data_IF_962140437358
#
_entry.id   IF_962140437358
#
_cell.length_a   1.000
_cell.length_b   1.000
_cell.length_c   1.000
_cell.angle_alpha   90.00
_cell.angle_beta   90.00
_cell.angle_gamma   90.00
#
_symmetry.space_group_name_H-M   'P 1'
#
loop_
_entity.id
_entity.type
_entity.pdbx_description
1 polymer ?
#
# COMPACT_ATOMS: atom_id res chain seq x y z
N UNK A 1 18.07 29.36 2.04
CA UNK A 1 18.94 28.84 3.62
C UNK A 1 18.56 30.20 4.55
N UNK A 2 19.10 31.24 4.42
CA UNK A 2 19.49 32.30 5.35
C UNK A 2 18.13 32.71 5.75
N UNK A 3 16.88 32.64 4.93
CA UNK A 3 15.32 32.82 5.08
C UNK A 3 14.72 32.42 6.21
N UNK A 4 15.45 30.98 5.88
CA UNK A 4 14.78 29.61 6.37
C UNK A 4 15.57 30.02 7.84
N UNK A 5 16.43 30.10 7.89
CA UNK A 5 17.61 30.87 9.26
C UNK A 5 16.92 31.79 10.13
N UNK A 6 16.41 32.59 9.58
CA UNK A 6 16.16 33.87 10.57
C UNK A 6 14.37 33.63 10.82
N UNK A 7 13.94 32.46 9.89
CA UNK A 7 12.35 32.93 10.02
C UNK A 7 12.27 31.69 11.39
N UNK A 8 13.16 30.76 11.74
CA UNK A 8 13.23 29.79 12.42
C UNK A 8 14.04 30.64 13.82
N UNK A 9 14.82 31.24 13.39
CA UNK A 9 15.23 32.50 15.11
C UNK A 9 14.15 33.34 15.35
N UNK A 10 13.38 33.40 14.38
CA UNK A 10 12.29 34.79 14.68
C UNK A 10 11.18 33.49 15.70
N UNK A 11 10.57 32.83 15.03
CA UNK A 11 9.90 31.79 15.72
C UNK A 11 10.32 31.47 17.50
N UNK A 12 11.34 31.31 17.80
CA UNK A 12 12.05 30.91 18.78
C UNK A 12 12.73 32.33 19.63
N UNK A 13 11.53 33.20 19.17
CA UNK A 13 11.63 34.64 20.18
C UNK A 13 10.18 35.13 19.98
N UNK A 14 9.34 34.78 19.69
CA UNK A 14 8.12 35.05 19.70
C UNK A 14 6.79 34.18 19.49
N UNK A 15 7.37 32.81 19.41
CA UNK A 15 6.64 31.40 19.68
C UNK A 15 6.39 31.24 21.00
N UNK A 16 4.77 30.89 21.55
CA UNK A 16 4.85 30.68 23.51
C UNK A 16 6.24 29.60 23.85
N UNK A 17 5.19 28.57 23.45
CA UNK A 17 6.54 27.24 23.90
C UNK A 17 8.41 27.43 23.82
N UNK A 18 8.29 27.99 22.67
CA UNK A 18 9.67 28.25 21.74
C UNK A 18 10.51 29.05 22.93
N UNK A 19 9.96 30.08 23.33
CA UNK A 19 10.54 31.82 23.69
C UNK A 19 10.59 31.59 25.40
N UNK A 20 9.61 30.33 25.63
CA UNK A 20 9.61 30.29 26.91
C UNK A 20 10.29 29.30 27.26
N UNK A 21 11.49 28.62 26.67
CA UNK A 21 12.09 27.63 26.63
C UNK A 21 11.91 25.79 27.19
N UNK A 22 10.49 25.63 27.21
CA UNK A 22 9.95 24.32 27.17
C UNK A 22 9.80 23.54 25.94
N UNK A 23 9.69 24.24 24.54
CA UNK A 23 10.00 23.67 23.72
C UNK A 23 10.82 23.71 22.58
N UNK A 24 11.24 22.72 22.12
CA UNK A 24 12.42 22.49 21.03
C UNK A 24 11.81 22.10 19.46
N UNK A 25 12.70 22.31 18.71
CA UNK A 25 12.67 22.45 17.32
C UNK A 25 13.02 20.89 16.28
N UNK A 26 12.94 20.98 15.45
CA UNK A 26 13.71 19.76 14.16
C UNK A 26 13.99 20.55 12.90
N UNK A 27 15.12 20.34 12.31
CA UNK A 27 14.99 20.96 10.79
C UNK A 27 15.29 19.96 10.11
N UNK A 28 14.42 19.61 8.60
CA UNK A 28 14.86 18.58 8.24
C UNK A 28 15.27 19.01 7.00
N UNK A 29 16.72 18.68 6.75
CA UNK A 29 17.47 19.52 5.42
C UNK A 29 17.27 18.16 4.33
N UNK A 30 17.64 18.58 3.19
CA UNK A 30 17.47 17.74 1.90
C UNK A 30 18.64 17.01 1.85
N UNK A 31 19.94 17.26 2.17
CA UNK A 31 21.22 16.47 1.90
C UNK A 31 21.71 16.75 3.72
N UNK A 32 22.76 15.97 3.79
CA UNK A 32 24.15 15.95 4.70
C UNK A 32 24.99 17.33 4.20
N UNK A 33 24.96 17.82 2.98
CA UNK A 33 25.23 19.06 2.61
C UNK A 33 24.84 20.00 3.03
N UNK A 34 23.46 19.79 2.91
CA UNK A 34 22.69 21.46 3.63
C UNK A 34 22.53 21.20 4.91
N UNK A 35 22.57 20.00 5.62
CA UNK A 35 22.61 19.71 7.36
C UNK A 35 23.11 20.74 7.94
N UNK A 36 24.79 19.85 6.95
CA UNK A 36 25.79 21.10 7.74
C UNK A 36 25.94 22.06 7.80
N UNK A 37 25.24 23.16 6.05
CA UNK A 37 25.56 24.40 6.00
C UNK A 37 24.14 25.19 7.56
N UNK A 38 23.38 24.51 6.94
CA UNK A 38 22.17 24.74 7.97
C UNK A 38 23.09 25.53 9.26
N UNK A 39 23.73 23.63 9.87
CA UNK A 39 24.81 23.88 11.18
C UNK A 39 25.48 25.16 10.93
N UNK A 40 26.28 25.10 10.13
CA UNK A 40 27.12 26.20 10.39
C UNK A 40 26.58 27.64 10.27
N UNK A 41 25.28 27.73 9.89
CA UNK A 41 24.40 29.15 9.77
C UNK A 41 24.30 29.41 11.54
N UNK A 42 23.36 28.40 12.08
CA UNK A 42 22.95 28.54 13.22
C UNK A 42 23.91 28.79 14.42
N UNK A 43 24.93 28.69 14.05
CA UNK A 43 26.26 28.62 15.29
C UNK A 43 26.69 30.23 15.30
N UNK A 44 26.17 31.12 13.86
CA UNK A 44 26.27 32.20 14.07
C UNK A 44 25.21 32.91 14.71
N UNK A 45 24.07 32.48 15.60
CA UNK A 45 23.15 32.96 15.80
C UNK A 45 22.55 32.59 17.14
N UNK A 46 21.70 32.70 18.27
CA UNK A 46 21.80 32.29 19.64
C UNK A 46 21.58 30.71 19.85
N UNK A 47 21.12 30.28 18.72
CA UNK A 47 21.57 29.06 18.84
C UNK A 47 22.83 28.34 19.05
N UNK A 48 23.93 29.36 18.83
CA UNK A 48 25.53 28.22 19.27
C UNK A 48 25.30 27.46 20.57
N UNK A 49 25.97 26.62 20.44
CA UNK A 49 26.06 25.88 21.68
C UNK A 49 24.99 24.57 22.19
N UNK A 50 23.26 25.28 21.53
CA UNK A 50 22.05 24.54 21.81
C UNK A 50 21.62 23.75 20.31
N UNK A 51 22.34 24.29 19.34
CA UNK A 51 21.77 22.99 18.16
C UNK A 51 23.08 22.26 18.06
N UNK A 52 22.00 21.21 16.97
CA UNK A 52 23.08 19.63 16.96
C UNK A 52 22.84 19.47 15.68
N UNK A 53 23.75 18.65 14.91
CA UNK A 53 23.56 17.70 14.15
C UNK A 53 23.63 16.56 13.99
N UNK A 54 22.49 15.87 13.54
CA UNK A 54 22.46 14.42 13.20
C UNK A 54 22.14 13.83 12.03
N UNK A 55 23.04 13.06 11.52
CA UNK A 55 23.15 12.59 9.91
C UNK A 55 23.46 11.37 10.42
N UNK A 56 23.50 10.32 8.97
CA UNK A 56 24.05 9.45 8.82
C UNK A 56 25.74 9.43 8.76
N UNK A 57 26.16 10.17 8.45
CA UNK A 57 27.84 10.28 7.91
C UNK A 57 28.41 9.66 9.46
N UNK A 58 29.65 8.82 9.63
CA UNK A 58 30.88 9.05 10.38
C UNK A 58 32.07 8.85 9.76
N UNK A 59 32.69 10.18 9.75
CA UNK A 59 33.78 10.49 9.00
C UNK A 59 34.67 9.77 9.49
N UNK A 60 35.52 9.09 9.09
CA UNK A 60 36.28 8.53 8.26
C UNK A 60 37.61 8.45 7.31
N UNK A 61 38.77 8.42 8.16
CA UNK A 61 40.18 8.42 7.43
C UNK A 61 40.43 8.57 6.00
N UNK A 62 39.52 8.06 5.25
CA UNK A 62 39.79 7.65 3.92
C UNK A 62 38.83 8.56 2.98
N UNK A 63 37.70 9.35 3.84
CA UNK A 63 37.01 9.78 3.13
C UNK A 63 36.83 11.22 2.16
N UNK A 64 38.50 11.32 2.43
CA UNK A 64 38.84 12.57 1.53
C UNK A 64 39.42 11.64 0.02
N UNK A 65 39.58 10.31 -0.52
CA UNK A 65 40.16 9.75 -0.86
C UNK A 65 38.90 9.08 -1.86
N UNK A 66 37.99 8.54 -1.68
CA UNK A 66 37.04 7.36 -2.63
C UNK A 66 35.65 7.86 -2.65
N UNK A 67 35.40 8.01 -3.99
CA UNK A 67 33.65 8.01 -4.65
C UNK A 67 33.58 6.86 -3.88
N UNK A 68 32.11 7.18 -3.04
CA UNK A 68 31.21 7.15 -3.58
C UNK A 68 29.63 7.66 -3.02
N UNK A 69 28.96 9.00 -2.56
CA UNK A 69 27.96 9.83 -2.03
C UNK A 69 27.36 10.42 -3.42
N UNK A 70 25.98 10.08 -3.66
CA UNK A 70 25.43 10.52 -4.97
C UNK A 70 25.89 12.54 -4.81
N UNK A 71 25.58 13.02 -6.15
CA UNK A 71 25.34 14.19 -6.53
C UNK A 71 26.44 15.52 -5.93
N UNK A 72 27.69 14.81 -5.42
CA UNK A 72 28.42 16.08 -4.55
C UNK A 72 29.34 16.71 -5.24
N UNK A 73 29.98 17.58 -5.29
CA UNK A 73 31.23 18.49 -6.09
C UNK A 73 32.19 17.75 -4.77
N UNK A 74 33.73 18.05 -5.36
CA UNK A 74 34.91 17.65 -4.32
C UNK A 74 34.43 18.56 -3.18
N UNK A 75 34.19 19.77 -3.19
CA UNK A 75 34.22 20.97 -2.31
C UNK A 75 33.09 20.80 -1.40
N UNK A 76 32.17 19.72 -1.78
CA UNK A 76 30.86 19.70 -0.72
C UNK A 76 31.42 18.79 0.39
N UNK A 77 32.13 17.67 -0.23
CA UNK A 77 32.93 16.72 0.76
C UNK A 77 33.47 17.16 1.57
N UNK A 78 34.41 17.94 1.56
CA UNK A 78 35.28 19.02 1.92
C UNK A 78 34.57 19.66 3.46
N UNK A 79 33.32 20.03 3.03
CA UNK A 79 33.04 20.80 3.37
C UNK A 79 32.05 19.95 4.59
N UNK A 80 31.34 18.82 4.39
CA UNK A 80 30.60 17.69 5.13
C UNK A 80 32.16 17.35 6.56
N UNK A 81 33.55 16.71 6.01
CA UNK A 81 34.34 16.49 6.90
C UNK A 81 34.84 17.42 7.73
N UNK A 82 34.90 18.11 7.28
CA UNK A 82 35.73 19.68 8.26
C UNK A 82 34.43 19.91 9.41
N UNK A 83 33.21 19.82 8.60
CA UNK A 83 31.93 20.10 9.85
C UNK A 83 31.93 19.26 10.40
N UNK A 84 32.10 17.84 10.46
CA UNK A 84 32.05 16.70 11.19
C UNK A 84 33.54 16.48 12.19
N UNK A 85 34.91 16.65 12.05
CA UNK A 85 35.96 16.70 12.28
C UNK A 85 36.18 18.13 13.31
N UNK A 86 35.42 19.06 13.36
CA UNK A 86 35.40 20.00 14.24
C UNK A 86 34.52 20.21 15.12
N UNK A 87 33.15 19.16 14.74
CA UNK A 87 32.26 18.99 15.72
C UNK A 87 32.94 17.53 16.78
N UNK A 88 33.46 16.77 16.26
CA UNK A 88 33.68 15.60 17.41
C UNK A 88 35.02 16.14 18.08
N UNK A 89 35.84 17.23 17.63
CA UNK A 89 36.98 17.71 18.10
C UNK A 89 37.16 17.20 19.66
N UNK A 90 36.12 17.36 20.39
CA UNK A 90 36.54 17.55 21.89
C UNK A 90 35.48 16.30 22.36
N UNK A 91 35.15 15.12 21.47
CA UNK A 91 34.10 14.40 21.32
C UNK A 91 34.93 13.60 22.06
N UNK A 92 34.95 12.38 23.77
CA UNK A 92 35.61 11.57 23.86
C UNK A 92 34.38 9.87 23.34
N UNK A 93 34.93 9.21 22.56
CA UNK A 93 33.83 7.81 22.70
C UNK A 93 33.72 7.17 24.10
N UNK A 94 32.36 6.89 24.38
CA UNK A 94 32.01 6.43 25.39
C UNK A 94 31.94 4.77 25.00
N UNK A 95 32.16 4.01 26.23
CA UNK A 95 32.62 2.56 25.97
C UNK A 95 31.15 1.92 24.75
N UNK A 96 32.03 1.05 23.99
CA UNK A 96 31.01 0.67 22.54
C UNK A 96 30.44 1.17 21.42
N UNK A 97 30.48 2.70 21.78
CA UNK A 97 30.63 3.48 20.91
C UNK A 97 31.31 4.23 20.10
N UNK A 98 31.33 4.72 18.81
CA UNK A 98 31.87 5.67 18.00
C UNK A 98 31.66 7.18 19.08
N UNK A 99 32.91 8.37 18.21
CA UNK A 99 32.58 9.54 18.45
C UNK A 99 31.75 10.15 18.33
N UNK A 100 30.94 9.86 16.97
CA UNK A 100 29.65 10.19 16.19
C UNK A 100 28.55 9.33 16.97
N UNK A 101 28.26 8.35 17.50
CA UNK A 101 27.49 8.08 18.46
C UNK A 101 27.00 8.60 19.47
N UNK A 102 28.02 8.36 20.37
CA UNK A 102 28.40 9.14 21.37
C UNK A 102 28.01 10.71 21.52
N UNK A 103 28.13 11.64 20.45
CA UNK A 103 27.67 12.62 20.00
C UNK A 103 26.40 12.91 19.89
N UNK A 104 26.12 11.96 19.63
CA UNK A 104 24.38 11.95 18.46
C UNK A 104 23.35 11.44 19.94
N UNK A 105 24.05 10.62 21.10
CA UNK A 105 23.46 9.88 22.24
C UNK A 105 22.86 11.01 22.87
N UNK A 106 24.05 12.41 23.24
CA UNK A 106 24.16 13.14 23.94
C UNK A 106 23.33 14.30 23.85
N UNK A 107 23.31 14.25 22.27
CA UNK A 107 22.43 15.38 21.61
C UNK A 107 21.37 14.91 21.71
N UNK A 108 20.54 13.73 21.47
CA UNK A 108 19.25 13.27 22.00
C UNK A 108 18.91 13.53 22.67
N UNK A 109 19.64 13.24 23.97
CA UNK A 109 19.50 12.84 25.31
C UNK A 109 19.15 14.54 25.79
N UNK A 110 19.68 15.13 25.62
CA UNK A 110 19.60 16.67 25.80
C UNK A 110 18.25 17.74 25.34
N UNK A 111 18.03 17.31 23.69
CA UNK A 111 16.79 17.90 23.37
C UNK A 111 15.59 16.75 23.97
N UNK A 112 15.67 14.95 24.39
CA UNK A 112 14.16 14.88 24.85
C UNK A 112 14.02 15.78 26.32
N UNK A 113 15.05 16.14 27.16
CA UNK A 113 15.44 16.14 28.96
C UNK A 113 15.51 17.65 28.72
N UNK A 114 15.92 18.18 28.01
CA UNK A 114 16.25 19.40 28.62
C UNK A 114 16.30 20.42 26.86
N UNK A 115 15.07 20.79 26.82
CA UNK A 115 14.78 21.56 25.89
C UNK A 115 15.48 22.90 25.73
N UNK A 116 15.78 23.72 27.14
CA UNK A 116 16.12 24.64 26.81
C UNK A 116 17.87 25.33 26.87
N UNK A 117 18.57 23.37 26.33
CA UNK A 117 20.15 23.42 27.23
C UNK A 117 19.45 22.86 25.16
N UNK A 118 19.42 22.04 24.61
CA UNK A 118 19.11 21.79 23.22
C UNK A 118 17.57 21.96 22.63
N UNK A 119 17.88 23.36 21.64
CA UNK A 119 16.72 24.12 20.88
C UNK A 119 16.49 23.40 19.65
N UNK A 120 17.29 22.74 18.86
CA UNK A 120 16.92 22.70 17.58
C UNK A 120 18.19 21.32 17.02
N UNK A 121 17.50 20.49 16.86
CA UNK A 121 18.34 19.68 16.10
C UNK A 121 18.09 19.40 14.56
N UNK A 122 19.13 19.35 13.52
CA UNK A 122 19.56 19.80 12.42
C UNK A 122 19.27 17.97 11.73
N UNK A 123 18.46 17.70 10.68
CA UNK A 123 18.21 16.59 10.31
C UNK A 123 18.08 15.95 9.45
N UNK A 124 18.63 14.66 8.46
CA UNK A 124 18.27 14.81 7.21
C UNK A 124 17.40 13.40 6.76
N UNK A 125 17.68 12.36 7.74
CA UNK A 125 16.50 10.89 7.91
C UNK A 125 16.68 10.54 8.60
N UNK A 126 17.56 10.63 9.71
CA UNK A 126 17.95 10.03 11.12
C UNK A 126 16.83 11.01 11.98
N UNK A 127 16.48 10.32 13.06
CA UNK A 127 14.87 10.62 14.11
C UNK A 127 14.09 11.33 13.96
N UNK A 128 13.81 10.88 12.63
CA UNK A 128 12.19 11.19 11.57
C UNK A 128 11.12 9.89 11.57
N UNK A 129 11.84 8.52 12.55
CA UNK A 129 11.32 7.54 12.93
C UNK A 129 11.65 6.97 13.98
N UNK A 130 11.09 6.31 15.14
CA UNK A 130 11.46 5.75 16.88
C UNK A 130 11.84 6.90 17.42
N UNK A 131 12.05 7.92 17.29
CA UNK A 131 12.47 8.96 18.06
C UNK A 131 11.48 9.38 18.92
N UNK A 132 11.59 9.30 20.20
CA UNK A 132 10.36 10.29 20.80
C UNK A 132 11.59 11.15 22.14
N UNK A 133 10.89 12.51 21.71
CA UNK A 133 10.53 13.81 22.65
C UNK A 133 9.47 14.82 22.32
N UNK A 134 8.73 13.88 23.83
CA UNK A 134 7.58 14.98 24.40
C UNK A 134 7.79 16.16 23.80
N UNK A 135 8.72 17.31 24.15
CA UNK A 135 9.05 18.54 24.14
C UNK A 135 9.48 19.53 22.80
N UNK A 136 9.33 18.04 21.77
CA UNK A 136 9.03 18.53 20.47
C UNK A 136 8.07 18.87 19.93
N UNK A 137 8.45 20.59 19.74
CA UNK A 137 6.83 20.97 19.50
C UNK A 137 7.00 21.56 17.79
N UNK A 138 7.91 22.14 17.44
CA UNK A 138 7.85 22.62 15.81
C UNK A 138 8.72 21.36 15.00
N UNK A 139 8.29 21.57 13.67
CA UNK A 139 9.33 20.44 12.37
C UNK A 139 9.03 21.37 11.73
N UNK A 140 10.40 21.69 10.95
CA UNK A 140 10.80 22.68 10.04
C UNK A 140 11.58 21.91 8.97
N UNK A 141 10.44 21.81 7.47
CA UNK A 141 10.89 20.58 6.65
C UNK A 141 11.37 21.74 5.21
N UNK A 142 12.35 21.24 5.09
CA UNK A 142 13.07 21.78 3.62
C UNK A 142 13.54 20.76 3.10
N UNK A 143 12.85 19.86 2.84
CA UNK A 143 13.77 18.15 2.32
C UNK A 143 12.12 18.38 1.52
N UNK A 144 12.47 17.62 0.25
CA UNK A 144 11.14 16.80 -0.83
C UNK A 144 10.99 15.59 0.01
N UNK A 145 9.40 15.70 0.58
CA UNK A 145 9.18 14.25 1.17
C UNK A 145 7.90 13.78 0.73
N UNK A 146 7.23 12.93 1.01
CA UNK A 146 5.67 12.36 0.65
C UNK A 146 5.47 10.85 1.76
N UNK A 147 4.07 10.46 1.16
CA UNK A 147 3.33 9.55 1.91
C UNK A 147 3.95 9.60 3.46
N UNK A 148 4.42 8.41 3.85
CA UNK A 148 4.77 8.15 4.87
C UNK A 148 5.45 8.48 5.75
N UNK A 149 6.78 9.07 4.53
CA UNK A 149 7.73 9.34 5.41
C UNK A 149 7.44 11.19 5.70
N UNK A 150 6.48 11.77 5.17
CA UNK A 150 6.29 12.98 5.82
C UNK A 150 5.59 12.79 6.80
N UNK A 151 4.43 11.63 6.91
CA UNK A 151 3.66 11.08 8.16
C UNK A 151 4.11 11.16 9.54
N UNK A 152 5.54 10.23 9.60
CA UNK A 152 6.58 10.03 10.00
C UNK A 152 6.72 11.27 10.92
N UNK A 153 7.27 11.73 10.19
CA UNK A 153 7.71 13.42 10.51
C UNK A 153 7.17 13.93 11.00
N UNK A 154 5.97 14.47 10.54
CA UNK A 154 5.02 14.91 11.36
C UNK A 154 4.83 15.15 12.81
N UNK A 155 4.66 13.43 12.89
CA UNK A 155 4.28 12.51 13.82
C UNK A 155 5.23 13.07 15.13
N UNK A 156 6.59 13.24 14.90
CA UNK A 156 7.36 13.47 15.96
C UNK A 156 7.00 14.76 16.88
N UNK A 157 6.69 15.97 16.21
CA UNK A 157 5.46 16.86 17.33
C UNK A 157 4.18 16.59 17.94
N UNK A 158 3.82 15.52 17.54
CA UNK A 158 2.49 15.03 18.10
C UNK A 158 2.69 13.66 19.61
N UNK A 159 3.31 13.90 20.40
CA UNK A 159 4.03 13.99 21.55
C UNK A 159 2.85 14.53 22.79
N UNK A 160 2.35 14.46 23.60
CA UNK A 160 1.59 15.33 24.46
C UNK A 160 2.78 15.40 25.43
N UNK A 161 2.76 16.65 26.36
CA UNK A 161 3.59 16.83 27.00
C UNK A 161 3.20 18.16 27.66
N UNK A 162 2.36 18.33 29.25
CA UNK A 162 1.45 19.32 29.76
C UNK A 162 0.76 19.56 29.38
N UNK A 163 -0.53 20.20 29.73
CA UNK A 163 -1.51 21.24 29.15
C UNK A 163 -1.31 22.34 28.69
N UNK A 164 0.14 22.75 28.35
CA UNK A 164 0.85 24.08 27.41
C UNK A 164 1.34 23.61 25.88
N UNK A 165 0.80 22.08 25.43
CA UNK A 165 0.78 22.09 24.78
C UNK A 165 -0.23 21.37 23.72
N UNK A 166 -0.68 22.07 23.80
CA UNK A 166 -2.28 22.42 22.57
C UNK A 166 -1.80 21.31 21.46
N UNK A 167 -1.12 21.16 20.60
CA UNK A 167 -0.74 20.70 19.46
C UNK A 167 0.74 21.06 18.73
N UNK A 168 1.44 19.65 18.29
CA UNK A 168 2.66 20.02 16.95
C UNK A 168 2.39 20.82 15.48
N UNK A 169 3.49 22.25 15.63
CA UNK A 169 3.65 23.01 14.60
C UNK A 169 4.18 22.23 13.25
N UNK A 170 3.46 22.52 11.89
CA UNK A 170 5.07 21.75 10.94
C UNK A 170 4.91 22.69 10.05
N UNK A 171 5.91 23.60 9.69
CA UNK A 171 6.67 24.49 8.80
C UNK A 171 6.99 24.07 7.56
N UNK A 172 6.27 24.19 6.46
CA UNK A 172 6.78 23.79 5.32
C UNK A 172 7.35 24.73 4.19
N UNK A 173 8.85 24.38 3.72
CA UNK A 173 9.23 25.38 2.49
C UNK A 173 9.27 25.20 1.71
N UNK A 174 8.64 23.65 1.31
CA UNK A 174 8.97 23.15 -0.07
C UNK A 174 7.53 22.55 -0.83
N UNK A 175 6.18 23.22 0.15
CA UNK A 175 5.12 23.31 -0.55
C UNK A 175 4.55 21.65 -0.35
N UNK A 176 4.48 20.83 0.60
CA UNK A 176 4.52 19.20 0.38
C UNK A 176 2.91 18.67 0.77
N UNK A 177 2.59 20.36 1.32
CA UNK A 177 1.15 19.79 2.01
C UNK A 177 0.26 20.43 0.99
N UNK A 178 0.57 21.67 -0.19
CA UNK A 178 -0.48 21.47 -1.25
C UNK A 178 -0.34 20.32 -1.98
N UNK A 179 0.41 19.37 -1.73
CA UNK A 179 1.06 18.36 -2.78
C UNK A 179 0.28 17.03 -2.12
N UNK A 180 -0.21 17.12 -0.93
CA UNK A 180 -0.75 16.24 -0.08
C UNK A 180 -1.88 16.79 0.75
N UNK A 181 -2.28 18.28 0.31
CA UNK A 181 -4.04 18.08 0.49
C UNK A 181 -5.08 17.23 -0.27
N UNK A 182 -4.65 16.28 -1.20
CA UNK A 182 -4.94 15.57 -2.10
C UNK A 182 -4.50 14.02 -1.46
N UNK A 183 -4.01 13.65 -0.70
CA UNK A 183 -3.82 12.65 0.21
C UNK A 183 -4.54 12.78 1.63
N UNK A 184 -4.60 14.05 2.19
CA UNK A 184 -5.04 14.04 3.41
C UNK A 184 -6.34 14.27 3.15
N UNK A 185 -7.20 14.87 1.80
CA UNK A 185 -8.69 14.34 1.57
C UNK A 185 -9.02 12.93 1.74
N UNK A 186 -8.70 12.20 1.40
CA UNK A 186 -9.07 11.23 1.56
C UNK A 186 -8.51 10.25 3.02
N UNK A 187 -7.87 10.80 3.79
CA UNK A 187 -7.95 10.29 5.19
C UNK A 187 -8.94 11.08 6.01
N UNK A 188 -9.74 12.26 5.44
CA UNK A 188 -10.59 13.18 6.19
C UNK A 188 -11.49 13.05 5.58
N UNK A 189 -11.72 12.03 4.38
CA UNK A 189 -12.93 11.73 3.81
C UNK A 189 -13.69 10.17 4.54
N UNK A 190 -12.89 9.86 5.31
CA UNK A 190 -12.88 8.60 6.26
C UNK A 190 -13.93 9.16 7.50
N UNK A 191 -13.77 10.56 7.61
CA UNK A 191 -13.97 10.65 9.09
C UNK A 191 -15.28 11.47 9.48
N UNK A 192 -15.31 12.03 7.75
CA UNK A 192 -17.04 13.10 7.60
C UNK A 192 -17.43 12.89 6.38
N UNK A 193 -18.74 11.90 6.63
CA UNK A 193 -19.47 11.89 5.27
C UNK A 193 -20.08 12.86 4.12
N UNK A 194 -19.45 14.45 4.13
CA UNK A 194 -20.38 15.53 4.42
C UNK A 194 -19.04 16.84 3.76
N UNK A 195 -18.27 16.48 2.69
CA UNK A 195 -17.75 17.61 1.98
C UNK A 195 -17.53 17.21 0.52
N UNK A 196 -18.21 17.86 -0.47
CA UNK A 196 -18.05 17.49 -1.75
C UNK A 196 -17.33 17.57 -3.66
N UNK A 197 -17.34 16.70 -4.12
CA UNK A 197 -16.96 16.76 -5.18
C UNK A 197 -15.92 17.73 -5.62
N UNK A 198 -14.63 16.63 -6.17
CA UNK A 198 -13.75 17.27 -7.18
C UNK A 198 -13.27 16.19 -7.65
N UNK A 199 -13.10 15.88 -8.67
CA UNK A 199 -12.57 14.89 -9.26
C UNK A 199 -10.96 15.01 -9.88
N UNK A 200 -9.94 14.19 -9.62
CA UNK A 200 -8.64 15.08 -10.44
C UNK A 200 -8.31 14.32 -11.30
N UNK A 201 -8.02 14.49 -12.62
CA UNK A 201 -7.56 14.06 -13.88
C UNK A 201 -5.94 13.31 -13.47
N UNK A 202 -5.70 11.80 -14.14
CA UNK A 202 -5.12 10.93 -13.90
C UNK A 202 -3.68 11.06 -14.75
N UNK A 203 -2.84 11.60 -14.20
CA UNK A 203 -1.12 11.71 -15.08
C UNK A 203 -0.64 10.33 -15.14
N UNK A 204 -0.52 9.99 -15.97
CA UNK A 204 0.91 8.70 -16.10
C UNK A 204 2.31 8.89 -15.38
N UNK A 205 2.54 8.40 -13.91
CA UNK A 205 4.09 8.79 -13.78
C UNK A 205 4.61 7.53 -14.28
N UNK A 206 5.63 7.21 -14.39
CA UNK A 206 6.30 6.34 -14.79
C UNK A 206 6.92 4.89 -13.24
N UNK A 207 6.17 4.05 -14.57
CA UNK A 207 6.34 2.76 -13.58
C UNK A 207 7.26 2.03 -12.87
N UNK A 208 8.62 2.74 -13.92
CA UNK A 208 10.04 2.07 -13.18
C UNK A 208 10.34 2.84 -11.86
N UNK A 209 9.93 4.04 -11.39
CA UNK A 209 9.74 4.73 -10.22
C UNK A 209 9.30 4.35 -8.73
N UNK A 210 7.88 4.05 -9.82
CA UNK A 210 6.92 3.50 -8.36
C UNK A 210 7.72 2.08 -8.08
N UNK A 211 8.00 1.51 -8.92
CA UNK A 211 8.33 0.09 -8.78
C UNK A 211 9.70 -0.12 -7.73
N UNK A 212 10.27 1.09 -8.03
CA UNK A 212 11.61 1.08 -7.15
C UNK A 212 11.70 1.98 -6.17
N UNK A 213 10.82 2.70 -5.96
CA UNK A 213 9.92 3.50 -4.09
C UNK A 213 9.32 2.25 -3.41
N UNK A 214 8.32 1.64 -3.84
CA UNK A 214 7.91 0.00 -3.12
C UNK A 214 8.74 -0.94 -2.87
N UNK A 215 9.67 -0.91 -3.88
CA UNK A 215 10.94 -2.42 -3.62
C UNK A 215 12.09 -1.58 -2.50
N UNK A 216 12.23 -0.21 -2.10
CA UNK A 216 12.94 0.26 -1.16
C UNK A 216 12.31 -0.07 -0.01
N UNK A 217 11.06 0.70 0.11
CA UNK A 217 9.95 0.60 1.10
C UNK A 217 9.85 -1.03 1.75
N UNK A 218 9.98 -1.90 0.76
CA UNK A 218 9.92 -3.10 1.66
C UNK A 218 10.71 -3.94 1.90
N UNK A 219 12.04 -3.16 1.66
CA UNK A 219 13.34 -3.53 1.99
C UNK A 219 13.48 -3.09 3.84
N UNK A 220 13.03 -1.55 3.30
CA UNK A 220 13.73 -0.75 4.93
C UNK A 220 12.23 -1.82 5.90
N UNK A 221 10.72 -2.18 5.26
CA UNK A 221 10.19 -2.90 6.80
C UNK A 221 10.46 -4.02 6.82
N UNK A 222 11.30 -4.52 5.42
CA UNK A 222 12.05 -6.20 6.45
C UNK A 222 13.11 -6.13 7.33
N UNK A 223 13.85 -5.42 7.10
CA UNK A 223 15.14 -4.90 7.77
C UNK A 223 14.61 -4.39 8.74
N UNK A 224 14.00 -3.46 9.30
CA UNK A 224 13.43 -2.95 10.76
C UNK A 224 12.66 -4.57 11.37
N UNK A 225 11.98 -5.50 10.83
CA UNK A 225 11.47 -6.55 11.55
C UNK A 225 12.63 -7.37 12.24
N UNK A 226 13.80 -7.34 10.95
CA UNK A 226 14.71 -8.62 11.10
C UNK A 226 15.88 -7.87 12.20
N UNK A 227 15.24 -6.40 12.57
CA UNK A 227 16.30 -5.42 13.59
C UNK A 227 16.87 -6.20 14.98
N UNK A 228 15.77 -6.71 15.69
CA UNK A 228 16.10 -7.37 16.95
C UNK A 228 15.89 -9.02 16.80
N UNK A 229 16.74 -9.23 15.92
CA UNK A 229 17.30 -10.87 15.54
C UNK A 229 18.82 -10.92 15.98
N UNK A 230 19.34 -11.48 16.97
CA UNK A 230 20.29 -11.60 17.70
C UNK A 230 21.34 -11.85 16.75
N UNK A 231 22.57 -11.25 16.66
CA UNK A 231 23.53 -11.39 15.90
C UNK A 231 24.43 -12.68 16.13
N UNK A 232 24.80 -13.73 15.00
CA UNK A 232 25.15 -12.77 13.45
C UNK A 232 24.27 -12.73 12.58
N UNK A 233 22.63 -12.75 13.30
CA UNK A 233 21.66 -13.09 12.32
C UNK A 233 21.46 -13.73 11.34
N UNK A 234 22.08 -15.42 11.49
CA UNK A 234 22.11 -15.89 10.64
C UNK A 234 20.48 -16.89 10.22
N UNK A 235 20.14 -18.28 9.45
CA UNK A 235 19.29 -18.76 9.63
C UNK A 235 18.73 -19.35 11.01
N UNK A 236 19.15 -19.33 11.58
CA UNK A 236 19.19 -19.87 13.38
C UNK A 236 18.33 -18.88 14.00
N UNK A 237 19.29 -17.88 13.59
CA UNK A 237 18.81 -16.62 14.54
C UNK A 237 16.72 -16.02 14.67
N UNK A 238 17.12 -16.23 12.87
CA UNK A 238 15.82 -15.96 12.60
C UNK A 238 15.00 -16.76 12.68
N UNK A 239 15.17 -18.08 12.56
CA UNK A 239 14.06 -19.14 13.00
C UNK A 239 13.49 -18.59 14.23
N UNK A 240 14.53 -18.44 15.37
CA UNK A 240 14.48 -18.26 16.69
C UNK A 240 13.76 -17.45 17.26
N UNK A 241 13.78 -16.16 16.60
CA UNK A 241 13.24 -15.06 16.77
C UNK A 241 11.49 -15.06 16.23
N UNK A 242 11.54 -15.24 14.64
CA UNK A 242 9.71 -15.32 14.49
C UNK A 242 9.32 -16.54 14.72
N UNK A 243 9.94 -17.77 15.58
CA UNK A 243 9.55 -19.40 15.96
C UNK A 243 9.64 -19.78 16.71
N UNK A 244 10.78 -19.17 17.70
CA UNK A 244 10.47 -19.54 19.13
C UNK A 244 11.19 -21.28 18.61
N UNK A 245 11.69 -21.63 20.09
CA UNK A 245 12.16 -23.26 19.76
C UNK A 245 11.11 -24.04 19.11
N UNK A 246 11.21 -24.46 18.20
CA UNK A 246 10.21 -25.61 17.06
C UNK A 246 10.07 -26.74 17.69
N UNK A 247 10.95 -27.22 18.85
CA UNK A 247 10.27 -28.31 19.82
C UNK A 247 9.45 -27.84 20.79
N UNK A 248 9.34 -26.91 21.14
CA UNK A 248 8.13 -26.22 22.27
C UNK A 248 6.68 -25.56 21.29
N UNK A 249 5.86 -26.47 21.66
CA UNK A 249 5.07 -26.08 20.93
C UNK A 249 4.60 -24.91 21.87
N UNK A 250 3.94 -24.16 22.56
CA UNK A 250 4.31 -22.92 23.45
C UNK A 250 4.74 -21.64 22.36
N UNK A 251 6.00 -22.15 22.41
CA UNK A 251 7.06 -20.50 21.89
C UNK A 251 6.79 -20.58 20.41
N UNK A 252 6.04 -21.68 19.36
CA UNK A 252 5.58 -21.22 18.39
C UNK A 252 4.32 -20.15 18.25
N UNK A 253 3.28 -20.44 19.14
CA UNK A 253 2.47 -19.76 19.96
C UNK A 253 2.23 -18.95 20.09
N UNK A 254 3.23 -18.01 20.99
CA UNK A 254 3.80 -16.81 21.59
C UNK A 254 4.71 -15.94 20.11
N UNK A 255 5.11 -16.98 19.29
CA UNK A 255 6.14 -15.65 18.42
C UNK A 255 4.72 -15.36 16.96
N UNK A 256 3.54 -16.40 17.09
CA UNK A 256 2.63 -16.16 16.29
C UNK A 256 2.57 -14.27 15.65
N UNK A 257 2.27 -13.37 16.64
CA UNK A 257 2.50 -11.88 15.95
C UNK A 257 3.46 -11.33 15.04
N UNK A 258 4.58 -11.71 15.59
CA UNK A 258 5.93 -11.76 14.72
C UNK A 258 5.92 -12.18 13.34
N UNK A 259 5.81 -13.41 13.46
CA UNK A 259 5.63 -14.22 12.38
C UNK A 259 4.54 -13.72 10.77
N UNK A 260 3.23 -13.77 11.59
CA UNK A 260 2.31 -12.44 10.87
C UNK A 260 2.74 -11.15 10.15
N UNK A 261 3.36 -10.52 11.05
CA UNK A 261 3.80 -9.51 11.13
C UNK A 261 4.97 -9.27 9.88
N UNK A 262 5.86 -9.96 9.70
CA UNK A 262 6.96 -10.58 8.53
C UNK A 262 6.12 -11.13 7.29
N UNK A 263 4.92 -11.69 7.79
CA UNK A 263 4.00 -12.14 6.47
C UNK A 263 3.36 -11.16 5.83
N UNK A 264 2.81 -10.50 6.70
CA UNK A 264 2.20 -9.22 6.14
C UNK A 264 3.04 -8.34 5.37
N UNK A 265 4.04 -7.77 6.13
CA UNK A 265 4.94 -6.82 5.19
C UNK A 265 5.99 -7.63 4.26
N UNK A 266 6.47 -8.67 3.60
CA UNK A 266 6.34 -9.46 3.00
C UNK A 266 5.69 -9.52 1.38
N UNK A 267 4.17 -8.90 2.13
CA UNK A 267 3.03 -9.64 1.24
C UNK A 267 2.42 -8.12 0.86
N UNK A 268 2.89 -6.70 1.63
CA UNK A 268 2.69 -5.46 1.46
C UNK A 268 2.56 -4.97 -0.19
N UNK A 269 3.46 -5.06 -0.96
CA UNK A 269 3.15 -4.59 -1.47
C UNK A 269 2.23 -5.37 -2.58
N UNK A 270 2.28 -6.71 -2.52
CA UNK A 270 1.28 -7.65 -3.00
C UNK A 270 0.26 -7.18 -3.05
N UNK A 271 -0.31 -6.70 -1.45
CA UNK A 271 -1.57 -6.76 -1.01
C UNK A 271 -1.82 -5.34 -1.63
N UNK A 272 -1.14 -4.01 -1.78
CA UNK A 272 -1.53 -2.87 -2.24
C UNK A 272 -1.83 -3.24 -3.42
N UNK A 273 -0.95 -4.35 -4.50
CA UNK A 273 -1.23 -4.35 -6.01
C UNK A 273 -2.46 -4.78 -6.20
N UNK A 274 -3.03 -5.67 -5.28
CA UNK A 274 -4.34 -6.25 -5.54
C UNK A 274 -5.62 -5.20 -5.06
N UNK A 275 -5.30 -4.14 -3.88
CA UNK A 275 -6.15 -3.90 -3.74
C UNK A 275 -6.15 -2.61 -5.01
N UNK A 276 -4.94 -2.00 -5.60
CA UNK A 276 -5.48 -1.56 -6.43
C UNK A 276 -5.79 -2.05 -8.16
N UNK A 277 -5.83 -3.28 -8.44
CA UNK A 277 -6.41 -3.74 -9.22
C UNK A 277 -7.92 -4.54 -8.87
N UNK A 278 -8.24 -4.47 -7.74
CA UNK A 278 -9.80 -4.41 -7.21
C UNK A 278 -10.60 -3.01 -7.21
N UNK A 279 -10.14 -1.79 -7.38
CA UNK A 279 -10.13 -0.57 -7.48
C UNK A 279 -10.23 0.02 -8.41
N UNK A 280 -9.74 -0.83 -9.61
CA UNK A 280 -8.86 -0.31 -10.70
C UNK A 280 -10.14 -1.22 -11.91
N UNK A 281 -10.69 -2.12 -11.89
CA UNK A 281 -11.25 -3.11 -12.48
C UNK A 281 -12.99 -2.10 -12.55
N UNK A 282 -13.03 -1.87 -13.65
CA UNK A 282 -14.20 -1.54 -14.15
C UNK A 282 -15.57 -2.41 -13.96
N UNK A 283 -16.41 -1.68 -12.46
CA UNK A 283 -17.70 -2.37 -12.82
C UNK A 283 -18.76 -1.71 -13.92
N UNK A 284 -19.55 -2.49 -13.78
CA UNK A 284 -21.04 -2.27 -14.74
C UNK A 284 -21.84 -1.25 -13.84
N UNK A 285 -22.17 0.12 -13.89
CA UNK A 285 -23.07 -0.14 -13.46
C UNK A 285 -24.79 -0.41 -12.75
N UNK A 286 -25.11 0.02 -11.77
CA UNK A 286 -26.64 -0.76 -11.44
C UNK A 286 -27.32 -0.95 -12.16
N UNK A 287 -28.17 -1.88 -12.18
CA UNK A 287 -28.93 -2.64 -13.53
C UNK A 287 -30.10 -1.88 -12.58
N UNK A 288 -30.73 -0.95 -13.59
CA UNK A 288 -32.06 -0.18 -13.26
C UNK A 288 -33.48 -1.15 -13.96
N UNK A 289 -32.83 -1.97 -15.09
CA UNK A 289 -33.60 -2.68 -15.92
C UNK A 289 -34.80 -1.93 -16.25
N UNK A 290 -34.30 -0.95 -16.88
CA UNK A 290 -35.16 -0.04 -18.02
C UNK A 290 -34.94 -0.49 -19.60
N UNK A 291 -36.21 0.08 -20.17
CA UNK A 291 -36.29 -0.09 -21.83
C UNK A 291 -34.74 0.64 -22.24
N UNK A 292 -33.97 0.01 -23.02
CA UNK A 292 -32.99 -0.28 -23.77
C UNK A 292 -31.89 -0.14 -23.35
N UNK A 293 -31.84 -0.33 -22.02
CA UNK A 293 -30.74 -0.99 -21.18
C UNK A 293 -29.75 -1.99 -22.13
N UNK A 294 -28.22 -1.70 -21.91
CA UNK A 294 -26.89 -2.85 -22.60
C UNK A 294 -27.07 -3.84 -21.83
N UNK A 295 -27.54 -5.06 -22.29
CA UNK A 295 -26.93 -6.17 -21.14
C UNK A 295 -25.77 -7.13 -22.55
N UNK A 296 -25.16 -8.01 -21.86
CA UNK A 296 -23.96 -9.10 -22.28
C UNK A 296 -24.64 -10.27 -22.48
N UNK A 297 -24.69 -10.78 -23.42
CA UNK A 297 -24.76 -12.87 -23.42
C UNK A 297 -23.82 -12.97 -24.15
N UNK A 298 -23.16 -14.08 -23.92
CA UNK A 298 -22.01 -14.52 -24.31
C UNK A 298 -21.17 -13.09 -25.14
N UNK A 299 -20.86 -12.36 -24.68
CA UNK A 299 -20.36 -11.15 -25.24
C UNK A 299 -20.97 -10.58 -26.71
N UNK A 300 -21.82 -10.68 -26.75
CA UNK A 300 -22.91 -10.07 -27.59
C UNK A 300 -23.67 -9.02 -27.01
N UNK A 301 -23.66 -7.80 -27.23
CA UNK A 301 -24.70 -6.50 -26.83
C UNK A 301 -25.79 -6.78 -27.15
N UNK A 302 -26.69 -6.66 -26.43
CA UNK A 302 -28.43 -6.64 -26.67
C UNK A 302 -29.05 -5.92 -26.28
N UNK A 303 -30.19 -4.83 -26.62
CA UNK A 303 -30.90 -4.12 -25.46
C UNK A 303 -32.39 -4.42 -24.93
N UNK A 304 -32.18 -4.08 -23.96
CA UNK A 304 -33.41 -4.73 -22.75
C UNK A 304 -34.45 -3.85 -23.10
N UNK A 305 -35.76 -4.75 -23.65
CA UNK A 305 -36.86 -4.56 -23.76
C UNK A 305 -37.86 -5.11 -22.30
N UNK A 306 -38.71 -4.31 -21.75
CA UNK A 306 -39.80 -5.31 -21.20
C UNK A 306 -41.24 -5.18 -21.75
N UNK A 307 -41.65 -6.35 -21.75
CA UNK A 307 -43.24 -6.72 -22.35
C UNK A 307 -43.90 -6.63 -21.19
N UNK A 308 -44.84 -6.03 -20.90
CA UNK A 308 -46.51 -6.48 -19.91
C UNK A 308 -47.11 -7.17 -21.00
N UNK A 309 -47.36 -7.88 -20.29
CA UNK A 309 -48.11 -9.53 -20.52
C UNK A 309 -48.56 -10.11 -19.03
N UNK A 310 -49.91 -10.11 -18.34
CA UNK A 310 -50.18 -11.06 -17.75
C UNK A 310 -50.51 -12.86 -17.67
N UNK A 311 -48.79 -13.05 -18.01
CA UNK A 311 -48.27 -14.27 -17.83
C UNK A 311 -47.16 -14.83 -17.32
N UNK A 312 -46.27 -16.18 -17.01
CA UNK A 312 -45.31 -16.37 -16.27
C UNK A 312 -44.04 -15.31 -17.04
N UNK A 313 -43.50 -15.21 -15.83
CA UNK A 313 -42.45 -14.52 -16.81
C UNK A 313 -41.15 -14.76 -17.09
N UNK A 314 -40.74 -14.40 -18.49
CA UNK A 314 -40.03 -15.25 -19.18
C UNK A 314 -38.58 -14.40 -20.33
N UNK A 315 -38.06 -15.04 -20.19
CA UNK A 315 -36.59 -13.99 -21.25
C UNK A 315 -36.47 -14.71 -22.20
N UNK A 316 -36.40 -13.99 -23.40
CA UNK A 316 -35.95 -14.21 -24.52
C UNK A 316 -34.99 -13.61 -25.43
N UNK A 317 -34.01 -14.50 -25.59
CA UNK A 317 -33.11 -13.71 -26.90
C UNK A 317 -34.11 -13.77 -28.40
N UNK A 318 -33.82 -12.38 -28.37
CA UNK A 318 -34.58 -11.93 -30.61
C UNK A 318 -33.80 -11.19 -30.56
N UNK A 319 -33.34 -11.19 -31.54
CA UNK A 319 -32.42 -10.14 -32.69
C UNK A 319 -31.44 -9.72 -31.87
N UNK A 320 -31.67 -8.46 -31.63
CA UNK A 320 -30.34 -8.15 -30.67
C UNK A 320 -31.19 -7.37 -29.58
N UNK A 321 -32.15 -7.87 -29.54
CA UNK A 321 -32.84 -7.62 -27.77
C UNK A 321 -32.91 -8.33 -27.13
N UNK A 322 -32.78 -8.44 -25.68
CA UNK A 322 -33.03 -9.05 -24.70
C UNK A 322 -34.38 -8.82 -23.59
N UNK A 323 -35.60 -9.27 -24.68
CA UNK A 323 -36.82 -9.30 -23.99
C UNK A 323 -37.07 -9.86 -22.59
N UNK A 324 -38.28 -9.34 -21.71
CA UNK A 324 -38.06 -9.70 -20.51
C UNK A 324 -39.83 -9.55 -20.50
N UNK A 325 -40.49 -10.83 -20.76
CA UNK A 325 -42.13 -10.59 -20.31
C UNK A 325 -42.11 -10.61 -18.98
N UNK A 326 -42.96 -10.08 -18.81
CA UNK A 326 -43.47 -9.41 -17.10
C UNK A 326 -44.40 -8.96 -16.74
N UNK A 327 -45.49 -9.30 -15.99
CA UNK A 327 -46.84 -8.86 -15.37
C UNK A 327 -46.57 -7.67 -15.26
N UNK A 328 -47.67 -6.60 -15.81
CA UNK A 328 -47.98 -5.14 -15.62
C UNK A 328 -47.60 -4.87 -14.03
N UNK A 329 -46.77 -3.69 -14.30
CA UNK A 329 -46.49 -2.98 -12.04
C UNK A 329 -45.06 -4.48 -11.90
N UNK A 330 -45.05 -5.23 -12.35
CA UNK A 330 -43.65 -5.98 -11.47
C UNK A 330 -42.19 -5.38 -11.11
N UNK A 331 -42.36 -4.83 -9.98
CA UNK A 331 -41.00 -4.27 -9.53
C UNK A 331 -39.70 -4.35 -9.96
N UNK A 332 -38.75 -3.87 -9.86
CA UNK A 332 -37.02 -3.72 -10.10
C UNK A 332 -36.72 -5.03 -9.32
N UNK A 333 -36.46 -5.22 -8.42
CA UNK A 333 -35.79 -6.50 -7.93
C UNK A 333 -36.52 -7.70 -8.24
N UNK A 334 -37.90 -7.77 -9.03
CA UNK A 334 -38.56 -9.04 -8.79
C UNK A 334 -37.62 -9.37 -10.70
N UNK A 335 -38.07 -8.13 -11.73
CA UNK A 335 -37.41 -8.02 -12.95
C UNK A 335 -35.87 -8.56 -12.29
N UNK A 336 -35.31 -8.39 -11.80
CA UNK A 336 -33.64 -8.26 -11.40
C UNK A 336 -33.67 -9.84 -11.33
N UNK A 337 -34.36 -10.41 -10.23
CA UNK A 337 -34.23 -11.97 -10.19
C UNK A 337 -34.74 -12.99 -11.08
N UNK A 338 -35.91 -12.19 -12.16
CA UNK A 338 -35.97 -13.31 -13.68
C UNK A 338 -34.64 -13.43 -13.93
N UNK A 339 -34.08 -11.91 -14.33
CA UNK A 339 -32.92 -11.83 -15.31
C UNK A 339 -31.83 -12.85 -14.55
N UNK A 340 -31.43 -12.39 -13.33
CA UNK A 340 -30.19 -13.66 -13.06
C UNK A 340 -30.95 -15.13 -13.16
N UNK A 341 -32.08 -15.19 -12.50
CA UNK A 341 -32.41 -16.81 -13.01
C UNK A 341 -32.29 -17.25 -14.51
N UNK A 342 -32.23 -16.24 -15.14
CA UNK A 342 -32.04 -16.63 -16.69
C UNK A 342 -30.68 -17.08 -16.92
N UNK A 343 -29.36 -15.53 -16.87
CA UNK A 343 -28.46 -15.87 -16.75
C UNK A 343 -27.71 -17.15 -16.21
N UNK A 344 -28.17 -17.64 -14.95
CA UNK A 344 -27.89 -18.64 -14.44
C UNK A 344 -28.38 -19.79 -15.34
N UNK A 345 -29.39 -20.00 -15.88
CA UNK A 345 -30.15 -21.12 -16.67
C UNK A 345 -28.71 -21.05 -18.15
N UNK A 346 -28.39 -19.95 -18.60
CA UNK A 346 -27.56 -20.02 -19.55
C UNK A 346 -26.03 -20.74 -19.45
N UNK A 347 -25.94 -20.97 -18.52
CA UNK A 347 -24.19 -21.17 -17.78
C UNK A 347 -24.65 -22.82 -17.58
N UNK A 348 -25.83 -22.96 -16.93
CA UNK A 348 -26.41 -24.65 -16.75
C UNK A 348 -26.82 -25.04 -17.52
N UNK A 349 -27.13 -24.63 -18.69
CA UNK A 349 -27.33 -25.41 -20.24
C UNK A 349 -26.30 -25.53 -21.05
N UNK A 350 -25.25 -24.44 -20.58
CA UNK A 350 -24.15 -24.49 -21.92
C UNK A 350 -22.85 -25.20 -21.16
N UNK A 351 -22.20 -24.97 -20.02
CA UNK A 351 -21.67 -25.87 -19.38
C UNK A 351 -21.45 -27.29 -19.11
N UNK A 352 -22.69 -28.29 -19.92
CA UNK A 352 -22.34 -29.74 -19.07
C UNK A 352 -21.82 -30.35 -20.64
N UNK A 353 -22.03 -29.61 -21.91
CA UNK A 353 -21.50 -30.06 -22.70
C UNK A 353 -20.07 -29.88 -23.24
N UNK A 354 -19.38 -28.53 -22.61
CA UNK A 354 -18.03 -28.74 -22.16
C UNK A 354 -17.25 -29.66 -21.24
N UNK A 355 -17.96 -29.86 -20.35
CA UNK A 355 -17.97 -31.11 -18.84
C UNK A 355 -17.28 -32.50 -19.89
N UNK A 356 -18.55 -32.94 -20.97
CA UNK A 356 -18.39 -33.86 -21.46
C UNK A 356 -17.62 -34.01 -22.35
N UNK A 357 -17.54 -32.69 -23.33
CA UNK A 357 -16.46 -32.46 -24.20
C UNK A 357 -14.97 -32.79 -23.54
N UNK A 358 -14.86 -31.97 -22.24
CA UNK A 358 -13.16 -32.23 -22.16
C UNK A 358 -12.81 -33.38 -20.84
N UNK A 359 -14.07 -34.39 -20.39
CA UNK A 359 -13.89 -35.15 -19.43
C UNK A 359 -13.11 -36.37 -20.20
N UNK A 360 -13.12 -36.96 -20.88
CA UNK A 360 -12.07 -38.12 -22.09
C UNK A 360 -10.80 -37.51 -22.51
N UNK A 361 -10.37 -35.99 -22.74
CA UNK A 361 -8.47 -35.88 -23.12
C UNK A 361 -8.11 -35.62 -21.60
N UNK A 362 -9.34 -35.60 -20.68
CA UNK A 362 -8.43 -34.96 -19.34
C UNK A 362 -8.32 -36.28 -18.09
N UNK A 363 -8.61 -37.30 -18.88
CA UNK A 363 -8.81 -38.48 -18.06
C UNK A 363 -10.27 -38.30 -16.71
N UNK A 364 -11.10 -36.98 -16.54
CA UNK A 364 -11.49 -36.92 -15.37
C UNK A 364 -12.40 -37.13 -15.40
N UNK A 365 -13.54 -37.09 -14.32
CA UNK A 365 -14.82 -36.93 -14.35
C UNK A 365 -15.72 -36.23 -13.45
N UNK A 366 -16.53 -35.11 -13.32
CA UNK A 366 -17.39 -34.24 -12.59
C UNK A 366 -18.27 -35.14 -11.91
N UNK A 367 -18.52 -34.90 -10.93
CA UNK A 367 -19.71 -35.72 -10.31
C UNK A 367 -20.94 -34.71 -10.29
N UNK A 368 -20.58 -33.65 -9.93
CA UNK A 368 -21.51 -32.45 -9.65
C UNK A 368 -21.32 -31.02 -10.14
N UNK A 369 -22.46 -30.66 -10.99
CA UNK A 369 -21.86 -28.96 -11.44
C UNK A 369 -23.26 -27.75 -10.78
N UNK A 370 -22.61 -27.04 -10.31
CA UNK A 370 -23.39 -25.90 -10.08
C UNK A 370 -23.45 -24.81 -10.32
N UNK A 371 -23.99 -24.12 -10.16
CA UNK A 371 -24.42 -22.02 -10.84
C UNK A 371 -25.21 -21.38 -10.19
N UNK A 372 -23.87 -20.82 -9.73
CA UNK A 372 -24.73 -19.70 -8.92
C UNK A 372 -23.71 -18.57 -8.85
N UNK A 373 -24.61 -17.14 -8.04
CA UNK A 373 -23.65 -15.89 -8.14
C UNK A 373 -22.91 -16.00 -7.18
N UNK A 374 -21.36 -15.64 -7.48
CA UNK A 374 -20.31 -15.75 -6.45
C UNK A 374 -20.04 -14.56 -6.43
N UNK A 375 -19.02 -13.87 -5.20
CA UNK A 375 -18.77 -12.05 -5.42
C UNK A 375 -17.15 -12.36 -5.69
N UNK A 376 -16.30 -13.68 -5.86
CA UNK A 376 -14.82 -13.07 -5.97
C UNK A 376 -13.98 -14.25 -6.61
N UNK A 377 -15.26 -15.04 -7.37
CA UNK A 377 -14.52 -16.32 -8.26
C UNK A 377 -15.68 -16.29 -9.49
N UNK A 378 -14.56 -16.91 -10.23
CA UNK A 378 -15.35 -17.25 -11.82
C UNK A 378 -15.70 -18.25 -11.43
N UNK A 379 -15.45 -19.58 -11.27
CA UNK A 379 -15.61 -20.67 -10.94
C UNK A 379 -14.68 -21.46 -9.70
N UNK A 380 -15.29 -22.62 -8.73
CA UNK A 380 -14.06 -23.34 -7.68
C UNK A 380 -14.37 -24.83 -8.25
N UNK A 381 -13.66 -25.53 -7.89
CA UNK A 381 -13.58 -27.00 -7.81
C UNK A 381 -13.48 -27.70 -6.44
N UNK A 382 -14.20 -28.60 -5.50
CA UNK A 382 -13.97 -29.42 -4.64
C UNK A 382 -13.65 -30.49 -5.05
N UNK A 383 -12.25 -31.05 -5.25
CA UNK A 383 -11.69 -32.20 -5.42
C UNK A 383 -12.37 -33.63 -5.09
N UNK A 384 -12.34 -33.77 -3.55
CA UNK A 384 -12.61 -34.82 -3.01
C UNK A 384 -14.03 -35.17 -3.28
N UNK A 385 -14.99 -34.40 -3.59
CA UNK A 385 -16.17 -34.65 -4.25
C UNK A 385 -16.63 -34.43 -5.75
N UNK A 386 -15.68 -34.14 -6.47
CA UNK A 386 -15.53 -33.95 -7.89
C UNK A 386 -16.73 -33.12 -8.12
N UNK A 387 -16.77 -32.10 -7.18
CA UNK A 387 -17.84 -30.92 -7.37
C UNK A 387 -17.34 -29.63 -7.85
N UNK A 388 -17.74 -29.46 -9.37
CA UNK A 388 -17.43 -27.80 -9.77
C UNK A 388 -18.68 -27.13 -9.57
N UNK A 389 -18.35 -25.22 -9.06
CA UNK A 389 -19.04 -24.49 -8.83
C UNK A 389 -18.81 -23.24 -10.22
N UNK A 390 -19.67 -22.86 -10.98
CA UNK A 390 -19.31 -21.89 -11.81
C UNK A 390 -20.31 -20.65 -11.65
N UNK A 391 -19.78 -19.61 -11.86
CA UNK A 391 -20.56 -18.33 -11.13
C UNK A 391 -21.43 -17.88 -12.53
N UNK A 392 -22.52 -17.20 -12.34
CA UNK A 392 -23.96 -16.95 -13.27
C UNK A 392 -23.11 -16.02 -14.29
N UNK A 393 -22.50 -14.96 -13.93
CA UNK A 393 -21.93 -13.85 -14.72
C UNK A 393 -21.11 -14.17 -16.05
N UNK A 394 -20.61 -15.64 -16.28
CA UNK A 394 -19.97 -16.35 -17.06
C UNK A 394 -20.70 -16.24 -18.20
N UNK A 395 -22.62 -16.50 -18.27
CA UNK A 395 -23.13 -16.19 -19.67
C UNK A 395 -22.91 -14.70 -20.33
N UNK A 396 -22.46 -13.77 -19.13
CA UNK A 396 -21.83 -12.26 -20.22
C UNK A 396 -21.26 -12.27 -21.13
N UNK A 397 -20.00 -12.96 -20.97
CA UNK A 397 -18.59 -13.16 -21.24
C UNK A 397 -18.52 -13.99 -22.38
N UNK A 398 -17.75 -13.70 -23.25
CA UNK A 398 -17.96 -14.50 -24.49
C UNK A 398 -17.44 -15.79 -24.63
N UNK A 399 -17.98 -17.12 -25.05
CA UNK A 399 -18.38 -18.72 -24.57
C UNK A 399 -17.03 -18.86 -23.95
N UNK A 400 -16.16 -18.42 -25.27
CA UNK A 400 -14.21 -19.13 -24.70
C UNK A 400 -13.95 -18.90 -23.01
N UNK A 401 -14.69 -17.68 -22.38
CA UNK A 401 -14.31 -17.45 -20.96
C UNK A 401 -14.95 -18.57 -20.43
N UNK A 402 -15.89 -18.98 -20.70
CA UNK A 402 -16.85 -20.08 -19.86
C UNK A 402 -15.93 -21.65 -20.51
N UNK A 403 -15.77 -22.07 -21.36
CA UNK A 403 -14.80 -23.20 -21.72
C UNK A 403 -13.45 -22.85 -20.82
N UNK A 404 -12.66 -21.72 -20.83
CA UNK A 404 -11.73 -21.92 -20.10
C UNK A 404 -11.93 -22.30 -18.54
N UNK A 405 -12.62 -21.48 -18.10
CA UNK A 405 -13.19 -21.74 -16.25
C UNK A 405 -13.39 -22.92 -16.33
N UNK A 406 -14.09 -23.77 -17.17
CA UNK A 406 -14.85 -25.46 -17.10
C UNK A 406 -13.33 -26.04 -17.05
N UNK A 407 -12.76 -25.96 -17.68
CA UNK A 407 -11.39 -26.61 -17.91
C UNK A 407 -10.14 -26.22 -16.84
N UNK A 408 -10.29 -25.23 -16.83
CA UNK A 408 -9.72 -24.97 -15.05
C UNK A 408 -9.69 -25.33 -13.82
N UNK A 409 -11.56 -25.58 -13.78
CA UNK A 409 -11.88 -26.08 -12.78
C UNK A 409 -11.92 -27.68 -12.87
N UNK A 410 -11.51 -28.41 -13.70
CA UNK A 410 -11.53 -29.58 -14.15
C UNK A 410 -10.14 -29.79 -13.81
N UNK A 411 -9.12 -29.17 -14.26
CA UNK A 411 -7.55 -29.12 -14.26
C UNK A 411 -7.29 -29.10 -12.50
N UNK A 412 -8.41 -28.93 -11.34
CA UNK A 412 -8.04 -28.76 -10.46
C UNK A 412 -8.64 -30.30 -9.64
N UNK A 413 -9.17 -31.37 -9.99
CA UNK A 413 -9.16 -32.87 -10.56
C UNK A 413 -8.23 -33.20 -10.61
N UNK A 414 -7.15 -33.07 -11.24
CA UNK A 414 -5.87 -33.85 -11.37
C UNK A 414 -4.60 -32.85 -10.97
N UNK A 415 -4.45 -31.33 -10.35
CA UNK A 415 -3.68 -30.74 -9.64
C UNK A 415 -4.28 -29.92 -8.88
N UNK A 416 -4.64 -29.97 -7.89
CA UNK A 416 -5.50 -29.08 -6.54
C UNK A 416 -4.56 -27.83 -6.66
N UNK A 417 -3.69 -27.36 -7.00
CA UNK A 417 -2.71 -26.19 -6.75
C UNK A 417 -2.03 -25.46 -8.19
N UNK A 418 -2.17 -24.19 -7.76
CA UNK A 418 -1.63 -23.54 -9.08
C UNK A 418 -0.46 -23.45 -9.62
N UNK A 419 0.44 -24.82 -9.11
CA UNK A 419 1.55 -24.78 -9.48
C UNK A 419 2.31 -24.88 -11.25
N UNK A 420 3.59 -25.86 -11.20
CA UNK A 420 4.00 -26.00 -12.49
C UNK A 420 3.45 -26.89 -13.66
N UNK A 421 2.66 -28.20 -12.63
CA UNK A 421 2.30 -28.87 -13.40
C UNK A 421 0.97 -28.44 -14.08
N UNK A 422 -0.08 -28.10 -12.72
CA UNK A 422 -0.91 -27.14 -13.33
C UNK A 422 -1.17 -26.44 -14.80
N UNK A 423 -0.03 -25.23 -15.06
CA UNK A 423 0.52 -24.78 -16.01
C UNK A 423 0.77 -25.38 -17.15
N UNK A 424 1.21 -26.47 -17.07
CA UNK A 424 1.40 -27.82 -17.96
C UNK A 424 0.11 -28.16 -18.79
N UNK A 425 -0.61 -28.18 -17.47
CA UNK A 425 -1.82 -28.98 -17.91
C UNK A 425 -2.61 -28.15 -18.96
N UNK A 426 -2.87 -26.91 -17.95
CA UNK A 426 -3.38 -25.67 -18.98
C UNK A 426 -2.72 -25.30 -20.35
N UNK A 427 -1.97 -25.32 -20.40
CA UNK A 427 -1.07 -25.42 -21.99
C UNK A 427 -1.47 -26.20 -22.51
N UNK A 428 -0.98 -27.55 -22.17
CA UNK A 428 -1.76 -28.32 -22.68
C UNK A 428 -3.61 -28.71 -23.47
N UNK A 429 -4.20 -28.13 -22.61
CA UNK A 429 -5.64 -28.09 -22.85
C UNK A 429 -6.26 -27.19 -23.28
N UNK A 430 -5.81 -25.83 -22.99
CA UNK A 430 -6.18 -24.40 -24.14
C UNK A 430 -5.20 -23.74 -23.97
N UNK A 431 -4.15 -23.84 -24.78
CA UNK A 431 -2.84 -22.88 -25.05
C UNK A 431 -2.72 -21.76 -25.20
N UNK A 432 -4.21 -21.25 -25.33
CA UNK A 432 -4.38 -19.40 -24.98
C UNK A 432 -5.46 -19.38 -23.87
N UNK A 433 -4.99 -20.38 -22.47
CA UNK A 433 -5.46 -19.37 -21.67
C UNK A 433 -5.39 -18.80 -21.17
N UNK A 434 -4.07 -17.62 -21.17
CA UNK A 434 -3.71 -16.61 -20.81
C UNK A 434 -4.27 -15.68 -20.97
N UNK A 435 -4.93 -15.85 -22.42
CA UNK A 435 -5.52 -14.49 -23.19
C UNK A 435 -6.89 -14.40 -22.59
N UNK A 436 -7.48 -15.69 -22.50
CA UNK A 436 -8.74 -15.66 -21.89
C UNK A 436 -8.95 -15.35 -20.42
N UNK A 437 -8.08 -15.61 -19.43
CA UNK A 437 -7.82 -14.78 -18.20
C UNK A 437 -7.75 -13.58 -18.48
N UNK A 438 -6.78 -12.84 -19.06
CA UNK A 438 -6.69 -11.56 -19.47
C UNK A 438 -7.95 -10.55 -19.42
N UNK A 439 -8.77 -11.35 -21.16
CA UNK A 439 -9.92 -11.08 -21.02
C UNK A 439 -11.29 -10.90 -19.93
N UNK A 440 -11.11 -11.81 -19.20
CA UNK A 440 -12.11 -11.94 -18.08
C UNK A 440 -11.84 -10.91 -16.94
N UNK A 441 -10.28 -10.50 -16.75
CA UNK A 441 -9.41 -9.48 -15.85
C UNK A 441 -9.96 -8.03 -16.08
N UNK A 442 -10.62 -8.24 -17.88
CA UNK A 442 -10.65 -6.85 -18.15
C UNK A 442 -12.33 -6.17 -18.31
N UNK A 443 -12.89 -7.23 -18.45
CA UNK A 443 -14.38 -7.25 -18.82
C UNK A 443 -15.26 -7.15 -17.27
N UNK A 444 -16.09 -5.48 -17.59
CA UNK A 444 -16.58 -5.11 -15.98
C UNK A 444 -17.37 -6.48 -15.67
N UNK A 445 -17.20 -6.40 -14.04
CA UNK A 445 -17.69 -7.41 -13.44
C UNK A 445 -18.92 -6.54 -12.84
N UNK A 446 -20.17 -7.05 -12.56
CA UNK A 446 -21.17 -6.78 -12.04
C UNK A 446 -21.49 -5.76 -10.80
N UNK A 447 -22.02 -4.89 -10.40
CA UNK A 447 -22.10 -4.05 -9.27
C UNK A 447 -22.38 -5.10 -8.32
N UNK A 448 -21.42 -4.52 -7.00
CA UNK A 448 -21.73 -5.48 -5.70
C UNK A 448 -21.22 -4.34 -4.51
N UNK A 449 -22.32 -4.22 -3.64
CA UNK A 449 -22.50 -3.37 -2.69
C UNK A 449 -21.57 -4.09 -1.84
N UNK A 450 -20.86 -3.82 -1.05
CA UNK A 450 -19.90 -4.08 -0.15
C UNK A 450 -20.05 -3.42 1.41
N UNK A 451 -20.76 -3.88 2.13
CA UNK A 451 -21.08 -3.70 3.29
C UNK A 451 -19.34 -3.81 3.96
N UNK A 452 -18.87 -3.09 4.40
CA UNK A 452 -17.39 -3.30 5.21
C UNK A 452 -17.59 -3.16 6.82
#
# INVERSE_FOLDING_TARGET
MDRVVADIVFDFSVKPRLSNERGNAILVASSIYEACKYFGLFQKTPFRGKCAIVTSYNPQTQDVTKEEVGANTESDKQLIYNTYTELLKDVAAEPGLTKTETYEERAKTLFAKEPANMKLLVVVDKLLTGFDAPPCTYLYIDKSMQDHGLFQAICRTNRLDGEDKDFGYVVDYKDLFKKVEKAIAVYTSELDPGAGDSSPEILLQDRLTKGKERLDTAIDALALLCEPVESPKGELEHIHYFCGNTEKPTDLKDREPQRAQLFAISKLDWIRAQQRKIRAQEREPEREYLERESHYVWGKRYLFSVIECDEPPTVELKHNKLLLSVRPGTMKEKRAAVIEAWYRDQVRQAAPALIAKWEPPMGVEVARLFVQRMKTRWGSCTPATRSIRLNTDLAKKPRECLEYIVVHEMCHLLEPTHNARFVALMDRFVPRWQFYRNALNRLPVSHEDWEY
#
